data_IF_515020037220
#
_entry.id   IF_515020037220
#
_cell.length_a   1.000
_cell.length_b   1.000
_cell.length_c   1.000
_cell.angle_alpha   90.00
_cell.angle_beta   90.00
_cell.angle_gamma   90.00
#
_symmetry.space_group_name_H-M   'P 1'
#
loop_
_entity.id
_entity.type
_entity.pdbx_description
1 polymer ?
#
# COMPACT_ATOMS: atom_id res chain seq x y z
N UNK A 1 10.59 34.51 -4.39
CA UNK A 1 10.44 34.99 -6.38
C UNK A 1 9.19 35.25 -6.79
N UNK A 2 8.98 36.23 -7.40
CA UNK A 2 7.77 36.21 -8.43
C UNK A 2 7.95 36.06 -9.82
N UNK A 3 7.78 35.01 -10.78
CA UNK A 3 7.44 35.22 -12.10
C UNK A 3 6.49 35.67 -12.74
N UNK A 4 6.43 36.65 -13.79
CA UNK A 4 5.13 37.05 -14.72
C UNK A 4 4.94 36.10 -15.53
N UNK A 5 3.11 35.94 -15.84
CA UNK A 5 2.98 34.76 -16.56
C UNK A 5 3.79 35.25 -17.92
N UNK A 6 4.06 33.76 -18.43
CA UNK A 6 4.89 33.51 -19.64
C UNK A 6 6.19 34.41 -20.02
N UNK A 7 6.65 34.01 -18.65
CA UNK A 7 8.17 34.59 -18.46
C UNK A 7 9.23 33.22 -17.89
N UNK A 8 10.09 33.66 -18.12
CA UNK A 8 11.06 32.35 -17.94
C UNK A 8 12.41 33.49 -16.85
N UNK A 9 12.27 32.89 -15.25
CA UNK A 9 13.50 33.78 -14.41
C UNK A 9 14.63 32.51 -14.20
N UNK A 10 15.83 32.84 -14.66
CA UNK A 10 17.21 31.93 -14.20
C UNK A 10 16.95 32.05 -12.88
N UNK A 11 17.19 30.55 -12.21
CA UNK A 11 17.96 30.92 -10.80
C UNK A 11 19.22 29.92 -10.56
N UNK A 12 20.34 31.14 -10.42
CA UNK A 12 21.64 30.47 -9.40
C UNK A 12 21.75 30.09 -8.39
N UNK A 13 22.18 28.33 -8.45
CA UNK A 13 22.32 27.47 -7.14
C UNK A 13 23.97 27.64 -6.92
N UNK A 14 23.99 27.97 -5.81
CA UNK A 14 26.16 27.92 -5.65
C UNK A 14 25.98 26.85 -5.03
N UNK A 15 26.64 25.59 -5.58
CA UNK A 15 26.96 24.15 -4.24
C UNK A 15 28.45 24.71 -4.21
N UNK A 16 28.93 24.93 -2.78
CA UNK A 16 30.13 24.91 -2.33
C UNK A 16 30.59 23.44 -1.82
N UNK A 17 31.38 22.66 -2.49
CA UNK A 17 31.90 21.18 -1.91
C UNK A 17 33.05 21.14 -0.91
N UNK A 18 32.58 20.57 -0.24
CA UNK A 18 33.76 20.12 0.79
C UNK A 18 35.66 20.06 0.94
N UNK A 19 36.24 20.44 1.37
CA UNK A 19 37.46 20.73 0.55
C UNK A 19 38.19 19.31 1.07
N UNK A 20 37.62 18.31 1.66
CA UNK A 20 37.98 16.83 1.79
C UNK A 20 37.07 16.14 0.28
N UNK A 21 38.22 15.10 -0.07
CA UNK A 21 37.85 14.49 -1.33
C UNK A 21 36.44 13.41 -0.79
N UNK A 22 35.23 13.63 -1.01
CA UNK A 22 34.35 12.32 -1.05
C UNK A 22 34.51 11.58 -1.92
N UNK A 23 34.28 10.11 -1.66
CA UNK A 23 34.28 9.18 -2.33
C UNK A 23 32.71 8.83 -3.06
N UNK A 24 32.69 8.83 -4.37
CA UNK A 24 31.11 8.47 -4.55
C UNK A 24 30.34 9.85 -4.62
N UNK A 25 29.23 9.23 -4.80
CA UNK A 25 28.19 10.85 -5.14
C UNK A 25 27.63 11.17 -4.06
N UNK A 26 27.98 12.62 -3.85
CA UNK A 26 26.01 13.03 -2.75
C UNK A 26 25.05 13.56 -3.84
N UNK A 27 23.99 13.36 -3.46
CA UNK A 27 22.81 13.46 -3.90
C UNK A 27 21.89 14.18 -3.12
N UNK A 28 21.38 15.48 -4.03
CA UNK A 28 20.52 16.65 -2.91
C UNK A 28 19.70 16.87 -3.78
N UNK A 29 18.74 18.12 -3.75
CA UNK A 29 17.73 18.38 -4.93
C UNK A 29 17.72 20.28 -4.68
N UNK A 30 16.97 21.02 -5.86
CA UNK A 30 16.51 22.17 -5.45
C UNK A 30 15.10 21.90 -5.47
N UNK A 31 14.09 22.17 -4.15
CA UNK A 31 12.61 22.25 -4.14
C UNK A 31 11.88 23.71 -4.31
N UNK A 32 11.23 23.81 -5.39
CA UNK A 32 10.36 24.77 -5.79
C UNK A 32 8.96 24.57 -5.50
N UNK A 33 8.45 25.36 -4.67
CA UNK A 33 7.14 25.05 -3.89
C UNK A 33 6.32 26.84 -4.28
N UNK A 34 5.21 26.54 -4.83
CA UNK A 34 4.52 27.46 -5.41
C UNK A 34 3.75 28.24 -4.18
N UNK A 35 4.12 29.45 -4.15
CA UNK A 35 3.29 30.01 -2.77
C UNK A 35 1.99 30.71 -2.95
N UNK A 36 0.97 30.64 -2.07
CA UNK A 36 0.12 30.88 -1.86
C UNK A 36 -1.44 29.82 -2.32
N UNK A 37 -1.00 28.58 -2.71
CA UNK A 37 -1.94 27.75 -2.98
C UNK A 37 -2.70 27.21 -1.40
N UNK A 38 -1.98 27.57 -0.52
CA UNK A 38 -2.78 27.70 1.22
C UNK A 38 -3.64 28.30 1.18
N UNK A 39 -4.26 28.98 0.22
CA UNK A 39 -5.71 29.46 1.12
C UNK A 39 -6.87 29.83 0.71
N UNK A 40 -6.91 28.69 0.25
CA UNK A 40 -8.78 27.90 0.32
C UNK A 40 -9.00 28.12 1.65
N UNK A 41 -10.13 29.19 2.02
CA UNK A 41 -11.09 28.77 3.57
C UNK A 41 -11.49 27.23 3.27
N UNK A 42 -11.45 26.65 4.29
CA UNK A 42 -12.08 25.75 5.02
C UNK A 42 -13.82 25.87 4.98
N UNK A 43 -14.64 25.75 3.88
CA UNK A 43 -16.11 25.52 3.88
C UNK A 43 -16.52 24.24 4.97
N UNK A 44 -17.43 24.02 5.26
CA UNK A 44 -18.04 22.98 5.65
C UNK A 44 -18.18 21.51 5.00
N UNK A 45 -17.05 21.00 4.47
CA UNK A 45 -16.70 19.36 3.54
C UNK A 45 -15.12 19.20 3.84
N UNK A 46 -15.06 18.06 2.92
CA UNK A 46 -13.81 17.65 2.56
C UNK A 46 -13.39 18.43 1.47
N UNK A 47 -12.13 19.19 2.53
CA UNK A 47 -11.22 20.10 1.53
C UNK A 47 -9.68 19.67 0.85
N UNK A 48 -9.76 18.81 -0.13
CA UNK A 48 -8.48 18.81 -0.96
C UNK A 48 -7.31 19.93 -1.39
N UNK A 49 -6.42 20.10 -0.48
CA UNK A 49 -6.03 20.97 -1.29
C UNK A 49 -4.69 20.62 -1.92
N UNK A 50 -4.20 21.10 -3.26
CA UNK A 50 -3.15 20.62 -4.45
C UNK A 50 -2.36 21.52 -4.21
N UNK A 51 -1.27 21.10 -3.66
CA UNK A 51 -0.12 21.81 -4.01
C UNK A 51 1.08 21.58 -4.98
N UNK A 52 1.20 22.27 -6.01
CA UNK A 52 2.39 21.77 -6.70
C UNK A 52 3.30 22.07 -6.56
N UNK A 53 4.50 21.33 -7.01
CA UNK A 53 5.94 21.45 -6.07
C UNK A 53 6.81 20.95 -7.70
N UNK A 54 8.11 21.45 -7.75
CA UNK A 54 9.19 20.77 -8.54
C UNK A 54 9.97 20.73 -7.84
N UNK A 55 11.02 19.98 -8.25
CA UNK A 55 12.37 19.13 -7.64
C UNK A 55 13.35 18.72 -8.66
N UNK A 56 14.48 19.40 -8.77
CA UNK A 56 15.54 19.19 -9.46
C UNK A 56 16.54 18.90 -9.09
N UNK A 57 16.89 17.34 -9.56
CA UNK A 57 18.13 16.61 -8.67
C UNK A 57 19.41 17.23 -8.94
N UNK A 58 20.23 16.57 -8.01
CA UNK A 58 21.36 17.73 -7.94
C UNK A 58 22.39 16.57 -7.23
N UNK A 59 23.10 16.06 -8.52
CA UNK A 59 24.19 14.95 -8.26
C UNK A 59 26.05 16.00 -8.38
N UNK A 60 26.31 15.51 -7.04
CA UNK A 60 27.48 16.37 -6.93
C UNK A 60 28.73 15.42 -6.21
N UNK A 61 29.99 15.44 -7.05
CA UNK A 61 31.41 14.72 -6.49
C UNK A 61 32.44 15.42 -6.73
N UNK A 62 33.41 15.02 -5.99
CA UNK A 62 34.74 16.01 -6.08
C UNK A 62 36.07 14.87 -5.85
N UNK A 63 35.50 14.18 -6.88
CA UNK A 63 36.92 12.86 -7.09
C UNK A 63 36.33 11.99 -8.38
N UNK A 64 37.31 12.02 -9.17
CA UNK A 64 37.23 11.43 -10.08
C UNK A 64 36.66 9.98 -10.54
N UNK A 65 36.59 9.00 -9.19
CA UNK A 65 36.63 7.85 -9.09
C UNK A 65 34.98 7.72 -9.27
N UNK A 66 34.79 6.20 -10.32
CA UNK A 66 33.38 5.86 -10.81
C UNK A 66 32.92 5.10 -10.02
N UNK A 67 33.17 5.08 -8.72
CA UNK A 67 32.07 4.03 -7.60
C UNK A 67 30.86 4.81 -7.34
N UNK A 68 29.84 4.48 -8.73
CA UNK A 68 28.75 4.84 -9.16
C UNK A 68 27.88 4.07 -8.48
N UNK A 69 28.55 3.11 -8.11
CA UNK A 69 26.95 1.30 -7.82
C UNK A 69 27.63 0.97 -6.46
N UNK A 70 26.32 1.19 -5.37
CA UNK A 70 26.29 0.46 -4.52
C UNK A 70 26.77 -0.66 -4.85
N UNK A 71 27.35 -1.49 -3.90
CA UNK A 71 27.48 -3.37 -4.29
C UNK A 71 26.99 -3.45 -2.77
N UNK A 72 26.28 -2.69 -2.20
CA UNK A 72 25.83 -3.50 -0.28
C UNK A 72 24.68 -3.14 -0.18
N UNK A 73 23.40 -3.22 0.66
CA UNK A 73 22.23 -3.73 0.95
C UNK A 73 22.09 -3.58 2.17
N UNK A 74 22.16 -2.59 3.37
CA UNK A 74 21.88 -3.30 4.69
C UNK A 74 20.37 -3.86 4.54
N UNK A 75 20.15 -4.62 5.75
CA UNK A 75 18.79 -4.77 6.05
C UNK A 75 18.47 -4.59 7.36
N UNK A 76 17.64 -4.18 7.58
CA UNK A 76 16.63 -3.75 9.38
C UNK A 76 15.44 -4.65 9.96
N UNK A 77 15.04 -4.40 10.55
CA UNK A 77 14.00 -4.44 11.18
C UNK A 77 12.89 -5.27 10.61
N UNK A 78 12.04 -5.90 10.32
CA UNK A 78 10.17 -6.41 9.79
C UNK A 78 9.32 -6.40 11.22
N UNK A 79 8.52 -5.31 10.87
CA UNK A 79 7.29 -5.17 11.60
C UNK A 79 6.01 -4.93 10.79
N UNK A 80 4.96 -5.16 11.21
CA UNK A 80 3.70 -4.33 10.63
C UNK A 80 3.17 -3.01 11.05
N UNK A 81 2.59 -2.31 10.36
CA UNK A 81 3.06 -1.10 10.73
C UNK A 81 1.09 -1.03 10.22
N UNK A 82 0.50 0.11 10.66
CA UNK A 82 -0.68 0.88 9.78
C UNK A 82 0.32 2.32 9.55
N UNK A 83 -0.15 2.33 7.77
CA UNK A 83 0.32 3.54 7.05
C UNK A 83 -1.00 4.11 5.89
N UNK A 84 -1.40 4.86 6.29
CA UNK A 84 -2.47 5.58 5.02
C UNK A 84 -3.79 4.86 5.19
N UNK A 85 -4.09 4.25 7.00
CA UNK A 85 -5.28 3.57 7.11
C UNK A 85 -5.26 1.80 6.82
N UNK A 86 -4.06 1.12 6.12
CA UNK A 86 -3.66 0.08 5.93
C UNK A 86 -2.99 -0.74 7.15
N UNK A 87 -3.12 -1.93 6.87
CA UNK A 87 -2.19 -2.79 7.65
C UNK A 87 -1.40 -3.34 6.50
N UNK A 88 0.29 -2.94 6.83
CA UNK A 88 1.18 -3.27 6.00
C UNK A 88 2.22 -3.79 6.61
N UNK A 89 3.04 -5.13 5.66
CA UNK A 89 4.57 -5.58 6.30
C UNK A 89 5.72 -5.06 6.06
N UNK A 90 6.38 -3.73 6.62
CA UNK A 90 7.50 -3.10 6.46
C UNK A 90 9.00 -3.85 6.95
N UNK A 91 9.94 -3.47 5.98
CA UNK A 91 10.95 -4.18 5.76
C UNK A 91 12.60 -2.80 5.78
N UNK A 92 12.84 -2.49 6.79
CA UNK A 92 13.70 -1.43 6.96
C UNK A 92 15.08 -2.17 5.60
N UNK A 93 15.56 -1.08 4.76
CA UNK A 93 15.94 -1.62 3.68
C UNK A 93 17.16 -0.31 3.45
N UNK A 94 18.23 -0.39 3.64
CA UNK A 94 19.18 0.82 4.28
C UNK A 94 20.44 0.77 2.73
N UNK A 95 20.74 2.05 2.09
CA UNK A 95 22.04 2.24 1.27
C UNK A 95 23.35 2.63 2.26
N UNK A 96 24.11 1.61 2.75
CA UNK A 96 25.18 2.80 3.39
C UNK A 96 26.59 3.12 2.47
N UNK A 97 26.34 3.26 1.20
CA UNK A 97 27.52 3.31 0.48
C UNK A 97 27.32 4.66 0.09
N UNK A 98 28.04 5.96 -0.30
CA UNK A 98 28.48 7.04 -0.81
C UNK A 98 28.05 6.35 -2.54
N UNK A 99 27.02 5.71 -3.13
CA UNK A 99 26.73 5.88 -4.45
C UNK A 99 25.86 5.67 -4.73
N UNK A 100 24.74 5.64 -5.96
CA UNK A 100 23.83 4.73 -6.07
C UNK A 100 23.26 3.89 -6.21
N UNK A 101 22.28 2.73 -6.06
CA UNK A 101 21.81 1.83 -6.00
C UNK A 101 21.04 1.83 -6.98
N UNK A 102 20.41 1.21 -8.23
CA UNK A 102 19.98 1.29 -9.57
C UNK A 102 19.54 0.05 -9.60
N UNK A 103 18.29 0.13 -10.59
CA UNK A 103 17.73 -1.36 -10.78
C UNK A 103 17.12 -1.83 -9.64
N UNK A 104 16.88 -1.72 -8.64
CA UNK A 104 16.65 -2.44 -7.23
C UNK A 104 14.98 -2.55 -7.67
N UNK A 105 15.09 -4.12 -7.36
CA UNK A 105 14.02 -4.78 -6.86
C UNK A 105 13.98 -5.65 -5.83
N UNK A 106 13.01 -5.82 -5.17
CA UNK A 106 12.80 -6.62 -4.27
C UNK A 106 11.59 -7.26 -4.04
N UNK A 107 11.81 -8.76 -3.40
CA UNK A 107 10.27 -9.68 -3.83
C UNK A 107 10.22 -10.01 -2.23
N UNK A 108 9.44 -10.35 -1.57
CA UNK A 108 9.20 -10.85 0.00
C UNK A 108 7.94 -11.51 -0.25
N UNK A 109 8.44 -12.58 0.81
CA UNK A 109 6.89 -13.10 1.13
C UNK A 109 6.96 -13.44 2.90
N UNK A 110 6.02 -13.25 3.34
CA UNK A 110 5.32 -13.63 4.85
C UNK A 110 4.91 -14.68 5.30
N UNK A 111 5.45 -15.66 5.93
CA UNK A 111 4.57 -17.13 6.12
C UNK A 111 4.05 -16.77 7.83
N UNK A 112 3.26 -17.91 8.40
CA UNK A 112 2.40 -17.98 9.78
C UNK A 112 3.42 -18.79 9.94
N UNK A 113 3.27 -19.07 11.28
CA UNK A 113 3.29 -20.28 11.93
C UNK A 113 3.50 -21.59 11.16
N UNK A 114 2.39 -21.92 10.45
CA UNK A 114 2.21 -22.93 10.11
C UNK A 114 3.19 -22.96 8.67
N UNK A 115 4.00 -22.21 8.11
CA UNK A 115 4.73 -21.99 7.24
C UNK A 115 3.51 -21.61 5.56
N UNK A 116 2.61 -21.37 5.92
CA UNK A 116 1.68 -20.51 4.72
C UNK A 116 1.84 -19.18 4.50
N UNK A 117 1.91 -18.89 3.29
CA UNK A 117 2.32 -17.74 2.49
C UNK A 117 0.80 -16.81 2.93
N UNK A 118 0.60 -16.21 3.92
CA UNK A 118 0.11 -14.91 4.26
C UNK A 118 0.37 -13.47 3.74
N UNK A 119 1.49 -12.93 3.32
CA UNK A 119 1.58 -12.15 2.61
C UNK A 119 2.82 -12.00 1.73
N UNK A 120 2.55 -11.46 0.58
CA UNK A 120 3.53 -11.26 -0.72
C UNK A 120 3.32 -10.36 -1.32
N UNK A 121 4.77 -9.21 -1.82
CA UNK A 121 4.88 -8.25 -2.22
C UNK A 121 6.16 -8.71 -3.34
N UNK A 122 5.89 -8.02 -4.19
CA UNK A 122 7.00 -7.66 -5.57
C UNK A 122 7.28 -6.05 -5.32
N UNK A 123 8.26 -5.25 -5.78
CA UNK A 123 8.69 -3.80 -6.80
C UNK A 123 9.80 -3.55 -7.27
N UNK A 124 9.77 -3.49 -8.05
CA UNK A 124 11.08 -3.55 -9.33
C UNK A 124 11.51 -1.93 -9.51
N UNK A 125 12.14 -1.51 -10.36
CA UNK A 125 12.47 -0.51 -10.98
C UNK A 125 13.02 0.97 -9.94
N UNK A 126 13.18 0.63 -8.59
CA UNK A 126 13.34 0.95 -7.07
C UNK A 126 14.90 1.83 -7.54
N UNK A 127 15.07 3.14 -7.12
CA UNK A 127 16.96 3.95 -7.29
C UNK A 127 16.92 3.94 -5.47
N UNK A 128 17.86 3.88 -5.23
CA UNK A 128 18.54 4.31 -3.43
C UNK A 128 19.14 5.53 -3.82
N UNK A 129 19.07 6.79 -3.23
CA UNK A 129 20.39 7.19 -2.88
C UNK A 129 21.33 6.99 -2.46
N UNK A 130 22.48 7.76 -2.17
CA UNK A 130 23.56 7.53 -1.64
C UNK A 130 23.71 7.41 -0.05
N UNK A 131 23.44 6.77 0.85
CA UNK A 131 23.65 6.42 2.28
C UNK A 131 22.17 7.34 2.83
N UNK A 132 21.01 6.60 2.16
CA UNK A 132 19.40 6.50 2.40
C UNK A 132 18.94 4.80 2.76
N UNK A 133 17.88 5.33 3.24
CA UNK A 133 16.70 4.55 4.21
C UNK A 133 15.68 4.42 3.25
N UNK A 134 14.79 3.33 3.12
CA UNK A 134 13.08 3.42 3.43
C UNK A 134 12.95 1.67 3.79
N UNK A 135 11.32 1.99 3.70
CA UNK A 135 10.76 0.83 4.52
C UNK A 135 10.36 0.14 2.88
N UNK A 136 10.40 -0.75 2.58
CA UNK A 136 10.52 -1.95 1.67
C UNK A 136 8.72 -2.52 2.34
N UNK A 137 7.59 -2.40 1.67
CA UNK A 137 6.06 -2.40 2.34
C UNK A 137 5.32 -3.54 1.27
N UNK A 138 4.94 -4.23 2.24
CA UNK A 138 3.95 -5.87 1.71
C UNK A 138 3.14 -5.40 2.37
N UNK A 139 1.62 -5.30 1.39
CA UNK A 139 0.01 -4.79 1.85
C UNK A 139 -0.43 -6.06 2.15
N UNK A 140 -1.26 -5.67 3.15
CA UNK A 140 -2.10 -6.82 3.95
C UNK A 140 -3.36 -6.77 2.58
N UNK A 141 -3.61 -6.12 1.64
CA UNK A 141 -4.64 -6.02 0.54
C UNK A 141 -6.07 -6.03 1.21
N UNK A 142 -5.97 -5.67 2.97
CA UNK A 142 -7.50 -6.30 3.35
C UNK A 142 -7.44 -7.09 3.79
N UNK A 143 -6.49 -8.33 3.87
CA UNK A 143 -6.73 -9.41 5.27
C UNK A 143 -6.09 -9.43 6.37
N UNK A 144 -7.08 -9.61 6.88
CA UNK A 144 -6.77 -9.97 8.63
C UNK A 144 -5.41 -10.49 8.96
N UNK A 145 -4.73 -9.72 9.69
CA UNK A 145 -3.37 -9.75 10.95
C UNK A 145 -4.20 -10.81 11.82
N UNK A 146 -3.41 -11.69 11.77
CA UNK A 146 -3.29 -13.05 13.05
C UNK A 146 -2.76 -12.88 14.73
N UNK A 147 -3.11 -13.01 15.14
CA UNK A 147 -2.04 -13.10 16.44
C UNK A 147 -1.11 -14.39 16.08
N UNK A 148 0.48 -14.64 16.15
CA UNK A 148 1.46 -15.36 15.92
C UNK A 148 2.53 -14.59 15.62
N UNK A 149 3.63 -16.10 15.25
CA UNK A 149 4.62 -16.17 15.30
C UNK A 149 4.98 -16.07 13.47
N UNK A 150 5.75 -15.29 12.69
CA UNK A 150 5.72 -14.94 11.12
C UNK A 150 7.25 -14.51 10.97
N UNK A 151 7.29 -15.47 9.88
CA UNK A 151 8.76 -15.28 9.39
C UNK A 151 8.56 -14.70 7.69
N UNK A 152 9.08 -13.50 7.77
CA UNK A 152 9.70 -12.91 6.64
C UNK A 152 10.98 -13.02 5.76
N UNK A 153 10.51 -14.06 4.11
CA UNK A 153 12.01 -13.75 3.65
C UNK A 153 12.14 -12.84 2.42
N UNK A 154 13.04 -12.64 2.29
CA UNK A 154 12.93 -11.54 0.97
C UNK A 154 14.05 -11.55 -0.08
N UNK A 155 14.44 -11.60 -1.29
CA UNK A 155 15.26 -11.46 -1.69
C UNK A 155 15.63 -10.46 -2.88
N UNK A 156 16.46 -8.95 -2.57
CA UNK A 156 16.73 -8.07 -3.35
C UNK A 156 18.04 -8.04 -5.00
N UNK A 157 17.86 -7.72 -5.91
CA UNK A 157 18.54 -8.17 -6.87
C UNK A 157 18.59 -6.55 -6.88
N UNK A 158 20.12 -5.81 -7.59
CA UNK A 158 20.01 -4.54 -7.99
C UNK A 158 21.61 -4.55 -9.42
N UNK A 159 21.68 -3.48 -9.73
CA UNK A 159 22.31 -3.14 -10.92
C UNK A 159 22.61 -3.89 -12.09
N UNK A 160 21.02 -4.05 -12.46
CA UNK A 160 20.75 -4.55 -13.72
C UNK A 160 21.96 -4.91 -15.10
N UNK A 161 22.26 -5.55 -15.33
CA UNK A 161 23.88 -5.45 -16.39
C UNK A 161 23.32 -7.54 -17.55
N UNK A 162 23.31 -7.40 -18.53
CA UNK A 162 23.12 -8.55 -19.06
C UNK A 162 24.64 -9.41 -18.77
N UNK A 163 25.67 -8.92 -18.32
CA UNK A 163 26.40 -10.36 -17.58
C UNK A 163 26.77 -10.44 -16.69
N UNK A 164 25.28 -10.05 -15.95
CA UNK A 164 25.22 -9.82 -14.10
C UNK A 164 25.61 -11.07 -13.96
N UNK A 165 25.80 -11.53 -12.75
CA UNK A 165 26.10 -12.90 -11.94
C UNK A 165 24.84 -13.45 -11.69
N UNK A 166 23.58 -12.84 -11.39
CA UNK A 166 22.19 -13.52 -10.91
C UNK A 166 21.54 -13.37 -11.80
N UNK A 167 20.22 -14.20 -12.09
CA UNK A 167 19.39 -13.85 -12.56
C UNK A 167 18.01 -13.61 -11.64
N UNK A 168 16.94 -12.89 -12.17
CA UNK A 168 15.60 -13.18 -10.97
C UNK A 168 14.72 -13.83 -11.78
N UNK A 169 13.75 -14.14 -11.05
CA UNK A 169 12.69 -15.22 -11.64
C UNK A 169 12.17 -14.82 -13.07
N UNK A 170 12.67 -13.95 -13.80
CA UNK A 170 11.97 -13.41 -15.35
C UNK A 170 13.57 -14.11 -16.17
N UNK A 171 14.45 -13.85 -15.83
CA UNK A 171 15.47 -14.32 -16.47
C UNK A 171 16.55 -12.76 -16.53
N UNK A 172 15.99 -11.78 -16.22
CA UNK A 172 16.81 -10.35 -16.11
C UNK A 172 17.54 -10.50 -15.36
N UNK A 173 19.43 -10.42 -15.91
CA UNK A 173 20.35 -10.38 -14.69
C UNK A 173 21.05 -8.95 -14.06
N UNK A 174 21.53 -9.37 -13.15
CA UNK A 174 21.93 -8.66 -12.08
C UNK A 174 23.27 -8.61 -11.44
N UNK A 175 24.27 -7.27 -11.17
CA UNK A 175 25.31 -7.81 -10.96
C UNK A 175 25.47 -8.55 -9.36
N UNK A 176 24.56 -7.69 -8.59
CA UNK A 176 24.39 -8.05 -6.88
C UNK A 176 23.16 -8.56 -6.63
N UNK A 177 23.13 -9.15 -5.95
CA UNK A 177 21.64 -9.95 -4.74
C UNK A 177 21.66 -9.84 -3.22
N UNK A 178 20.98 -10.04 -2.62
CA UNK A 178 21.18 -10.14 -1.11
C UNK A 178 20.07 -10.99 -0.58
N UNK A 179 19.83 -12.43 -0.05
CA UNK A 179 18.69 -12.93 0.46
C UNK A 179 18.67 -13.06 2.57
N UNK A 180 17.78 -12.13 2.66
CA UNK A 180 17.55 -12.09 4.42
C UNK A 180 16.08 -12.96 4.52
N UNK A 181 16.09 -13.40 5.84
CA UNK A 181 15.13 -13.57 7.04
C UNK A 181 14.66 -13.27 7.86
N UNK A 182 14.03 -12.23 8.17
CA UNK A 182 13.19 -11.88 9.35
C UNK A 182 12.01 -12.63 10.13
N UNK A 183 11.94 -12.64 11.27
CA UNK A 183 11.19 -13.25 11.82
C UNK A 183 10.30 -12.14 13.15
N UNK A 184 9.19 -11.92 13.49
CA UNK A 184 8.70 -10.95 13.90
C UNK A 184 7.34 -11.89 14.90
N UNK A 185 6.68 -11.20 16.09
CA UNK A 185 5.55 -11.70 16.59
C UNK A 185 4.68 -10.78 16.25
N UNK A 186 3.12 -11.19 16.38
CA UNK A 186 2.33 -10.01 16.35
C UNK A 186 1.32 -10.75 17.65
N UNK A 187 1.18 -9.93 18.75
CA UNK A 187 -0.23 -10.20 20.20
C UNK A 187 -1.48 -10.41 19.41
N UNK A 188 -2.19 -10.37 19.96
CA UNK A 188 -3.82 -10.31 19.87
C UNK A 188 -3.94 -9.33 20.41
N UNK A 189 -3.72 -8.17 21.00
CA UNK A 189 -4.27 -6.91 21.09
C UNK A 189 -3.34 -6.13 19.93
N UNK A 190 -2.26 -6.28 19.48
CA UNK A 190 -1.81 -5.89 18.20
C UNK A 190 -2.34 -5.96 16.95
N UNK A 191 -2.75 -7.50 16.63
CA UNK A 191 -3.80 -8.31 15.73
C UNK A 191 -4.49 -6.88 15.53
N UNK A 192 -5.70 -7.39 16.69
CA UNK A 192 -7.12 -6.38 17.38
C UNK A 192 -6.76 -4.78 16.72
N UNK A 193 -6.00 -4.45 17.27
CA UNK A 193 -5.51 -3.04 16.60
C UNK A 193 -5.50 -2.77 15.46
N UNK A 194 -4.76 -3.43 14.72
CA UNK A 194 -3.73 -3.26 13.16
C UNK A 194 -5.61 -3.40 12.45
N UNK A 195 -6.37 -4.62 12.58
CA UNK A 195 -7.22 -5.17 12.35
C UNK A 195 -8.30 -3.91 12.19
N UNK A 196 -8.99 -3.48 13.40
CA UNK A 196 -9.55 -2.14 13.73
C UNK A 196 -9.65 -1.16 12.70
N UNK A 197 -8.01 -0.45 12.73
CA UNK A 197 -7.85 0.46 12.44
C UNK A 197 -7.40 0.28 10.50
N UNK A 198 -7.65 -0.64 10.11
CA UNK A 198 -7.52 -1.38 8.60
C UNK A 198 -8.82 -0.75 7.55
N UNK A 199 -8.99 0.12 6.72
CA UNK A 199 -10.14 0.87 6.00
C UNK A 199 -10.82 -0.49 5.38
N UNK A 200 -9.79 -1.36 4.69
CA UNK A 200 -9.88 -2.49 3.30
C UNK A 200 -10.85 -2.89 4.46
N UNK A 201 -10.61 -3.92 5.79
CA UNK A 201 -10.81 -4.74 6.22
C UNK A 201 -12.35 -4.32 7.05
N UNK A 202 -12.57 -2.88 7.24
CA UNK A 202 -13.82 -2.22 7.77
C UNK A 202 -14.83 -2.13 6.31
N UNK A 203 -14.24 -2.15 5.40
CA UNK A 203 -15.20 -1.93 4.12
C UNK A 203 -15.50 -3.28 3.67
N UNK A 204 -14.65 -4.45 4.07
CA UNK A 204 -14.91 -6.01 3.52
C UNK A 204 -16.05 -6.26 4.55
N UNK A 205 -15.86 -5.77 5.63
CA UNK A 205 -16.82 -6.73 6.95
C UNK A 205 -18.41 -5.91 6.73
N UNK A 206 -18.43 -4.84 6.01
CA UNK A 206 -20.03 -3.95 6.34
C UNK A 206 -20.56 -3.96 4.82
N UNK A 207 -21.87 -4.69 5.07
CA UNK A 207 -22.62 -5.27 4.19
C UNK A 207 -23.10 -3.67 3.68
N UNK A 208 -22.83 -3.27 2.18
CA UNK A 208 -23.31 -2.11 1.89
C UNK A 208 -24.84 -1.85 2.44
N UNK A 209 -25.29 -0.68 2.56
CA UNK A 209 -26.86 -0.71 3.56
C UNK A 209 -27.54 -0.83 2.52
N UNK A 210 -27.36 -0.68 0.82
CA UNK A 210 -28.46 -1.52 -0.05
C UNK A 210 -28.27 -2.88 0.37
N UNK A 211 -27.73 -4.12 0.64
CA UNK A 211 -27.99 -5.04 0.69
C UNK A 211 -28.58 -5.56 2.03
N UNK A 212 -28.99 -4.58 3.14
CA UNK A 212 -30.13 -4.82 4.34
C UNK A 212 -31.00 -4.18 3.51
N UNK A 213 -31.41 -3.08 2.90
CA UNK A 213 -32.28 -2.91 1.76
C UNK A 213 -33.22 -4.13 1.29
N UNK A 214 -32.37 -4.02 0.20
CA UNK A 214 -32.79 -5.46 -0.66
C UNK A 214 -33.24 -6.58 0.16
N UNK A 215 -32.48 -6.70 1.55
CA UNK A 215 -33.12 -8.15 2.08
C UNK A 215 -34.16 -7.90 3.14
N UNK A 216 -34.20 -6.68 3.42
CA UNK A 216 -36.03 -6.08 3.96
C UNK A 216 -36.68 -6.08 3.25
N UNK A 217 -36.63 -5.82 1.73
CA UNK A 217 -37.59 -5.99 0.96
C UNK A 217 -38.23 -7.29 0.26
N UNK A 218 -37.41 -7.80 0.37
CA UNK A 218 -37.49 -9.56 -0.16
C UNK A 218 -38.11 -10.07 0.88
N UNK A 219 -37.82 -10.25 2.28
CA UNK A 219 -38.85 -10.41 3.67
C UNK A 219 -40.05 -9.98 3.42
N UNK A 220 -40.14 -8.75 2.70
CA UNK A 220 -41.79 -8.54 3.00
C UNK A 220 -42.40 -8.49 1.71
N UNK A 221 -41.91 -8.85 0.87
CA UNK A 221 -42.08 -9.65 -0.13
C UNK A 221 -43.36 -11.25 -0.24
N UNK A 222 -42.35 -11.59 0.84
CA UNK A 222 -42.34 -13.18 1.18
C UNK A 222 -43.98 -13.38 2.16
N UNK A 223 -43.56 -11.89 2.97
CA UNK A 223 -44.56 -12.15 3.97
C UNK A 223 -46.01 -12.00 3.00
N UNK A 224 -45.86 -11.22 2.64
CA UNK A 224 -47.19 -10.48 1.43
C UNK A 224 -47.83 -11.58 0.97
N UNK A 225 -46.68 -12.16 0.30
CA UNK A 225 -47.16 -13.57 -0.80
C UNK A 225 -47.80 -14.59 0.34
N UNK A 226 -47.37 -15.09 1.27
CA UNK A 226 -47.97 -15.69 2.70
C UNK A 226 -49.04 -14.96 2.70
N UNK A 227 -49.31 -14.07 3.29
CA UNK A 227 -50.79 -13.74 3.60
C UNK A 227 -51.99 -13.96 2.52
N UNK A 228 -51.07 -13.16 1.26
CA UNK A 228 -52.22 -13.45 0.30
C UNK A 228 -52.75 -15.45 -0.27
N UNK A 229 -51.71 -16.05 -0.15
CA UNK A 229 -52.00 -17.74 0.41
C UNK A 229 -53.31 -17.64 1.25
N UNK A 230 -52.88 -17.46 2.40
CA UNK A 230 -53.48 -17.48 3.64
C UNK A 230 -55.34 -17.11 3.22
N UNK A 231 -54.97 -15.82 2.89
CA UNK A 231 -56.57 -15.33 2.62
C UNK A 231 -57.28 -16.16 1.51
N UNK A 232 -56.17 -16.22 0.30
CA UNK A 232 -57.33 -17.18 -0.64
C UNK A 232 -57.73 -18.74 0.19
N UNK A 233 -56.68 -19.53 0.77
CA UNK A 233 -57.24 -20.49 1.46
C UNK A 233 -58.44 -20.27 2.51
N UNK A 234 -58.40 -19.20 3.07
CA UNK A 234 -59.30 -18.93 4.38
C UNK A 234 -60.55 -18.23 3.28
N UNK A 235 -60.69 -17.99 2.04
CA UNK A 235 -61.54 -17.49 1.34
C UNK A 235 -62.58 -18.79 0.77
N UNK A 236 -61.63 -19.62 0.22
CA UNK A 236 -62.57 -21.39 -0.37
C UNK A 236 -62.73 -21.75 0.96
N UNK A 237 -62.19 -22.17 2.06
CA UNK A 237 -63.01 -22.65 3.15
C UNK A 237 -64.14 -22.28 3.59
N UNK A 238 -64.38 -20.65 3.07
CA UNK A 238 -65.70 -20.37 3.97
C UNK A 238 -66.59 -20.69 2.58
N UNK A 239 -66.32 -20.44 1.01
CA UNK A 239 -67.09 -21.03 -0.18
C UNK A 239 -67.79 -22.20 0.19
N UNK A 240 -66.65 -23.14 0.13
CA UNK A 240 -66.87 -24.55 0.38
C UNK A 240 -68.09 -24.92 2.02
N UNK A 241 -67.79 -24.04 3.23
CA UNK A 241 -68.84 -23.94 4.26
C UNK A 241 -70.52 -23.80 3.66
N UNK A 242 -69.86 -22.98 3.03
CA UNK A 242 -71.64 -22.38 2.45
C UNK A 242 -72.18 -23.37 1.24
N UNK A 243 -71.22 -23.84 0.70
CA UNK A 243 -72.04 -24.56 -0.26
C UNK A 243 -72.55 -26.38 0.66
N UNK A 244 -71.71 -26.23 1.46
CA UNK A 244 -71.87 -27.56 2.22
C UNK A 244 -73.15 -27.43 2.54
N UNK A 245 -73.71 -26.36 3.38
CA UNK A 245 -74.94 -25.83 4.03
C UNK A 245 -76.17 -25.56 3.50
N UNK A 246 -75.78 -25.37 2.20
CA UNK A 246 -77.10 -25.28 0.97
C UNK A 246 -77.18 -26.41 0.64
N UNK A 247 -76.51 -27.62 0.43
CA UNK A 247 -76.58 -28.84 -0.09
C UNK A 247 -77.45 -29.58 1.08
N UNK A 248 -77.76 -29.47 2.80
CA UNK A 248 -78.16 -30.02 3.57
C UNK A 248 -79.99 -29.22 4.27
N UNK A 249 -79.78 -28.31 2.99
CA UNK A 249 -81.42 -27.47 3.22
C UNK A 249 -82.61 -28.61 1.71
#
# INVERSE_FOLDING_TARGET
MTIPAKQTQAVNVQLTMPNKAVTGVMAGGVHFLEEGQNAQKAGSGMNINSVLSYTVAVLARNTTDNNDVADTLNTGRVAPVSKNGHTTINAEVSNPKQALLNRLEITGKVRDAEGKVAYKGAQKMMQMAPNSKFDFTIDSNGQRLAAGKYTATYTAFWSENVNGKYADATGTRFDYRKDWTETFTVTADQAKKFNDNDAMIKAKGSLPVIMWVIIGVVVLLVLVIVGLIWFILAKRRKEEREENMDKLK
#
